data_IF_916645061282
#
_entry.id   IF_916645061282
#
_cell.length_a   1.000
_cell.length_b   1.000
_cell.length_c   1.000
_cell.angle_alpha   90.00
_cell.angle_beta   90.00
_cell.angle_gamma   90.00
#
_symmetry.space_group_name_H-M   'P 1'
#
loop_
_entity.id
_entity.type
_entity.pdbx_description
1 polymer ?
#
# COMPACT_ATOMS: atom_id res chain seq x y z
N UNK A 1 22.10 -2.57 -18.51
CA UNK A 1 20.35 -3.43 -18.55
C UNK A 1 20.00 -4.04 -19.72
N UNK A 2 19.83 -5.32 -19.84
CA UNK A 2 18.99 -6.30 -20.60
C UNK A 2 17.76 -5.25 -20.65
N UNK A 3 16.96 -5.41 -21.74
CA UNK A 3 15.36 -4.89 -21.47
C UNK A 3 14.56 -5.42 -20.66
N UNK A 4 14.97 -7.44 -20.42
CA UNK A 4 14.10 -7.70 -19.40
C UNK A 4 14.18 -7.26 -18.12
N UNK A 5 15.28 -6.22 -17.33
CA UNK A 5 15.46 -5.66 -16.32
C UNK A 5 14.88 -4.26 -15.94
N UNK A 6 13.36 -4.16 -17.38
CA UNK A 6 13.10 -2.65 -16.87
C UNK A 6 11.40 -3.03 -16.13
N UNK A 7 10.83 -4.34 -16.38
CA UNK A 7 9.84 -5.18 -15.59
C UNK A 7 9.77 -5.30 -14.28
N UNK A 8 10.71 -5.42 -13.80
CA UNK A 8 11.41 -5.84 -12.58
C UNK A 8 10.95 -4.70 -10.92
N UNK A 9 9.85 -4.96 -10.41
CA UNK A 9 10.34 -3.81 -9.59
C UNK A 9 9.53 -4.59 -8.18
N UNK A 10 10.24 -4.25 -6.68
CA UNK A 10 9.97 -4.76 -5.35
C UNK A 10 8.93 -3.48 -5.01
N UNK A 11 8.33 -4.37 -3.69
CA UNK A 11 7.16 -3.48 -3.26
C UNK A 11 7.37 -1.85 -3.08
N UNK A 12 8.89 -2.22 -2.26
CA UNK A 12 9.13 -1.08 -1.48
C UNK A 12 9.29 -0.16 -2.84
N UNK A 13 10.21 -0.35 -3.65
CA UNK A 13 9.98 1.04 -4.79
C UNK A 13 8.14 1.35 -5.23
N UNK A 14 7.50 0.40 -5.76
CA UNK A 14 6.12 0.68 -5.87
C UNK A 14 5.73 2.03 -4.57
N UNK A 15 5.55 1.56 -3.31
CA UNK A 15 5.67 2.70 -2.20
C UNK A 15 6.23 4.12 -2.48
N UNK A 16 7.68 3.63 -2.53
CA UNK A 16 8.36 4.71 -2.65
C UNK A 16 7.98 5.48 -3.60
N UNK A 17 7.37 5.18 -5.39
CA UNK A 17 7.34 5.98 -5.89
C UNK A 17 5.88 6.41 -5.82
N UNK A 18 4.64 5.96 -5.17
CA UNK A 18 3.59 6.38 -4.62
C UNK A 18 3.93 7.82 -3.95
N UNK A 19 4.46 7.36 -2.99
CA UNK A 19 5.00 8.53 -1.72
C UNK A 19 5.17 9.82 -2.74
N UNK A 20 6.29 9.63 -3.42
CA UNK A 20 7.16 10.23 -4.32
C UNK A 20 5.78 11.51 -5.14
N UNK A 21 5.21 10.33 -6.14
CA UNK A 21 3.89 11.27 -6.65
C UNK A 21 2.73 12.02 -5.72
N UNK A 22 2.69 11.68 -4.63
CA UNK A 22 1.57 12.23 -3.49
C UNK A 22 2.51 13.65 -3.37
N UNK A 23 3.77 13.53 -2.94
CA UNK A 23 4.55 14.62 -2.63
C UNK A 23 4.46 15.88 -3.65
N UNK A 24 4.43 15.30 -4.92
CA UNK A 24 5.03 15.99 -6.27
C UNK A 24 3.43 16.90 -6.29
N UNK A 25 2.82 15.82 -6.05
CA UNK A 25 1.00 16.91 -6.07
C UNK A 25 0.66 18.05 -4.95
N UNK A 26 1.48 17.59 -3.75
CA UNK A 26 1.36 19.49 -2.73
C UNK A 26 1.25 20.81 -3.35
N UNK A 27 2.03 20.71 -4.47
CA UNK A 27 2.09 22.50 -4.67
C UNK A 27 1.08 22.52 -5.61
N UNK A 28 0.10 21.74 -5.96
CA UNK A 28 -0.93 21.74 -7.16
C UNK A 28 -2.19 21.42 -6.41
N UNK A 29 -2.40 20.95 -5.13
CA UNK A 29 -3.25 20.86 -4.27
C UNK A 29 -3.56 21.98 -2.87
N UNK A 30 -2.51 22.66 -2.49
CA UNK A 30 -2.29 24.02 -2.29
C UNK A 30 -2.83 24.81 -2.96
N UNK A 31 -2.47 25.35 -4.25
CA UNK A 31 -2.96 26.27 -5.20
C UNK A 31 -4.46 26.06 -5.33
N UNK A 32 -4.97 24.89 -5.56
CA UNK A 32 -6.33 24.30 -5.72
C UNK A 32 -6.97 24.97 -4.16
N UNK A 33 -6.65 24.73 -3.28
CA UNK A 33 -6.96 24.82 -1.87
C UNK A 33 -7.68 23.39 -1.29
N UNK A 34 -6.98 22.72 -1.85
CA UNK A 34 -7.53 21.00 -1.64
C UNK A 34 -6.48 20.72 -0.32
N UNK A 35 -6.88 20.75 0.84
CA UNK A 35 -6.13 20.32 1.95
C UNK A 35 -6.02 18.94 1.86
N UNK A 36 -4.75 17.68 2.03
CA UNK A 36 -4.19 16.74 2.20
C UNK A 36 -3.79 16.73 3.51
N UNK A 37 -3.96 17.22 4.91
CA UNK A 37 -4.00 17.06 6.08
C UNK A 37 -4.47 16.01 6.68
N UNK A 38 -4.15 15.11 7.67
CA UNK A 38 -4.70 13.87 8.10
C UNK A 38 -6.67 14.64 8.64
N UNK A 39 -6.09 15.84 9.61
CA UNK A 39 -7.47 16.72 10.26
C UNK A 39 -8.21 16.94 9.24
N UNK A 40 -7.84 17.19 8.26
CA UNK A 40 -8.75 18.15 7.31
C UNK A 40 -8.89 17.79 5.92
N UNK A 41 -8.51 16.74 5.76
CA UNK A 41 -8.38 15.98 4.52
C UNK A 41 -9.94 15.92 3.49
N UNK A 42 -8.98 16.58 2.43
CA UNK A 42 -10.32 16.97 1.09
C UNK A 42 -10.73 15.90 0.11
N UNK A 43 -12.31 15.85 0.36
CA UNK A 43 -12.46 14.46 -0.14
C UNK A 43 -11.91 14.30 -1.22
N UNK A 44 -11.64 15.56 -2.28
CA UNK A 44 -11.04 15.42 -3.66
C UNK A 44 -9.62 14.88 -3.78
N UNK A 45 -8.80 15.37 -2.58
CA UNK A 45 -7.64 14.60 -2.25
C UNK A 45 -7.10 12.65 -2.07
N UNK A 46 -8.53 12.49 -1.01
CA UNK A 46 -8.70 11.10 -0.79
C UNK A 46 -8.76 10.10 -2.35
N UNK A 47 -9.71 11.20 -3.50
CA UNK A 47 -9.37 10.43 -4.53
C UNK A 47 -8.10 10.31 -5.46
N UNK A 48 -7.59 11.61 -5.61
CA UNK A 48 -6.51 11.78 -6.18
C UNK A 48 -5.69 10.65 -5.36
N UNK A 49 -5.37 10.52 -3.91
CA UNK A 49 -4.61 10.01 -3.43
C UNK A 49 -4.62 8.18 -4.03
N UNK A 50 -6.20 7.93 -3.97
CA UNK A 50 -6.77 6.36 -4.42
C UNK A 50 -6.31 6.57 -6.12
N UNK A 51 -6.26 7.36 -6.66
CA UNK A 51 -5.85 7.41 -8.17
C UNK A 51 -4.48 6.99 -8.10
N UNK A 52 -3.95 7.72 -7.56
CA UNK A 52 -2.44 7.46 -7.48
C UNK A 52 -1.84 6.20 -7.29
N UNK A 53 -2.51 5.59 -6.09
CA UNK A 53 -1.99 4.03 -5.21
C UNK A 53 -2.19 3.27 -6.64
N UNK A 54 -3.86 3.57 -7.07
CA UNK A 54 -4.17 1.98 -7.80
C UNK A 54 -2.94 2.37 -9.42
N UNK A 55 -2.44 3.39 -9.67
CA UNK A 55 -1.47 3.99 -10.98
C UNK A 55 0.15 3.22 -10.80
N UNK A 56 0.61 3.74 -8.94
CA UNK A 56 1.43 3.05 -8.48
C UNK A 56 2.27 1.69 -7.84
N UNK A 57 0.51 1.06 -7.38
CA UNK A 57 0.69 0.20 -6.93
C UNK A 57 0.17 -1.17 -7.04
N UNK A 58 -1.19 -0.42 -6.72
CA UNK A 58 -2.04 -1.63 -7.34
C UNK A 58 -2.15 -2.04 -8.76
N UNK A 59 -2.30 -1.36 -9.80
CA UNK A 59 -1.79 -2.02 -11.25
C UNK A 59 -0.76 -2.81 -11.39
N UNK A 60 0.35 -2.10 -11.23
CA UNK A 60 1.97 -3.47 -11.45
C UNK A 60 2.15 -4.34 -10.90
N UNK A 61 0.92 -4.50 -9.32
CA UNK A 61 0.91 -5.97 -8.53
C UNK A 61 -0.34 -6.82 -9.22
N UNK A 62 -1.23 -6.28 -9.94
CA UNK A 62 -2.19 -7.10 -10.46
C UNK A 62 -1.80 -6.90 -11.47
N UNK A 63 -1.17 -6.66 -12.30
CA UNK A 63 0.04 -7.12 -13.99
C UNK A 63 1.30 -7.89 -13.86
N UNK A 64 1.40 -8.45 -12.12
CA UNK A 64 2.42 -9.40 -11.82
C UNK A 64 2.29 -10.72 -12.98
N UNK A 65 3.04 -11.40 -13.66
CA UNK A 65 3.40 -12.25 -14.19
C UNK A 65 2.69 -13.08 -13.37
N UNK A 66 3.09 -13.67 -12.35
CA UNK A 66 3.44 -14.75 -11.41
C UNK A 66 1.65 -14.66 -10.50
N UNK A 67 0.92 -13.90 -11.32
CA UNK A 67 -0.65 -13.73 -11.02
C UNK A 67 -0.95 -15.00 -11.01
N UNK A 68 -2.18 -15.31 -10.20
CA UNK A 68 -3.01 -16.11 -9.92
C UNK A 68 -4.54 -16.00 -9.99
N UNK A 69 -5.45 -16.71 -11.13
CA UNK A 69 -6.93 -16.50 -11.05
C UNK A 69 -7.48 -16.52 -9.90
N UNK A 70 -7.02 -17.55 -8.89
CA UNK A 70 -7.76 -17.42 -7.73
C UNK A 70 -7.19 -16.58 -6.58
N UNK A 71 -5.98 -15.55 -6.62
CA UNK A 71 -5.86 -14.22 -5.62
C UNK A 71 -6.88 -13.53 -5.73
N UNK A 72 -6.90 -12.96 -4.00
CA UNK A 72 -7.41 -12.47 -4.11
C UNK A 72 -7.17 -10.72 -4.13
N UNK A 73 -8.14 -9.83 -4.44
CA UNK A 73 -7.85 -8.66 -4.75
C UNK A 73 -6.95 -7.49 -3.59
N UNK A 74 -6.49 -6.65 -4.08
CA UNK A 74 -5.58 -5.88 -3.29
C UNK A 74 -6.56 -5.28 -2.52
N UNK A 75 -6.38 -4.70 -1.25
CA UNK A 75 -6.96 -3.80 -0.35
C UNK A 75 -7.11 -2.19 -0.72
N UNK A 76 -7.92 -1.79 -0.75
CA UNK A 76 -8.02 -0.27 -1.03
C UNK A 76 -7.58 0.50 0.20
N UNK A 77 -6.94 1.86 -0.92
CA UNK A 77 -6.20 2.72 -0.04
C UNK A 77 -6.71 3.70 0.79
N UNK A 78 -6.36 3.76 2.12
CA UNK A 78 -7.64 4.56 3.04
C UNK A 78 -8.67 4.14 3.21
N UNK A 79 -8.81 2.80 3.41
CA UNK A 79 -10.17 2.22 3.57
C UNK A 79 -9.30 1.27 4.88
N UNK A 80 -10.37 1.86 6.34
CA UNK A 80 -9.96 1.01 7.40
C UNK A 80 -10.98 -0.78 7.29
N UNK A 81 -10.12 -1.65 7.15
CA UNK A 81 -10.95 -2.89 7.30
C UNK A 81 -10.93 -3.81 8.46
N UNK A 82 -11.68 -4.26 8.61
CA UNK A 82 -12.47 -4.90 10.09
C UNK A 82 -12.08 -6.23 9.72
N UNK A 83 -12.19 -6.60 8.20
CA UNK A 83 -11.58 -7.81 8.41
C UNK A 83 -10.59 -7.94 6.78
N UNK A 84 -9.79 -8.81 7.02
CA UNK A 84 -8.91 -9.18 5.75
C UNK A 84 -8.96 -10.35 5.04
N UNK A 85 -9.79 -11.30 5.26
CA UNK A 85 -9.97 -12.54 4.98
C UNK A 85 -10.22 -12.72 3.20
N UNK A 86 -10.61 -11.84 2.99
CA UNK A 86 -11.16 -11.15 1.75
C UNK A 86 -10.41 -10.35 0.81
N UNK A 87 -9.20 -10.12 1.38
CA UNK A 87 -7.90 -9.29 0.88
C UNK A 87 -7.10 -9.99 0.54
N UNK A 88 -5.87 -9.48 -0.36
CA UNK A 88 -4.82 -9.03 0.13
C UNK A 88 -4.21 -8.16 0.47
N UNK A 89 -2.92 -8.03 0.89
CA UNK A 89 -2.58 -6.14 1.55
C UNK A 89 -1.06 -6.19 1.18
N UNK A 90 -0.67 -4.51 1.55
CA UNK A 90 0.65 -4.21 1.88
C UNK A 90 0.82 -4.43 3.12
N UNK A 91 1.91 -5.24 3.45
CA UNK A 91 2.28 -5.29 5.07
C UNK A 91 3.51 -4.37 5.32
N UNK A 92 4.18 -4.30 6.37
CA UNK A 92 5.36 -4.13 6.53
C UNK A 92 6.13 -5.61 7.19
N UNK A 93 7.40 -5.52 7.09
CA UNK A 93 8.57 -6.71 6.78
C UNK A 93 9.09 -6.53 8.05
N UNK A 94 8.31 -6.37 9.15
CA UNK A 94 9.30 -5.62 10.52
C UNK A 94 8.98 -6.48 11.92
N UNK A 95 7.94 -7.41 11.97
CA UNK A 95 7.53 -8.20 13.30
C UNK A 95 7.38 -9.71 12.76
N UNK A 96 7.77 -10.31 13.43
CA UNK A 96 7.93 -11.97 13.40
C UNK A 96 6.59 -11.86 13.72
N UNK A 97 6.13 -12.75 13.00
CA UNK A 97 4.57 -13.27 13.63
C UNK A 97 3.56 -12.46 13.84
N UNK A 98 3.55 -11.29 13.08
CA UNK A 98 2.37 -9.82 13.13
C UNK A 98 2.24 -9.59 12.09
N UNK A 99 1.05 -9.63 11.27
CA UNK A 99 0.46 -9.33 9.90
C UNK A 99 0.10 -7.71 10.44
N UNK A 100 1.12 -6.84 9.79
CA UNK A 100 1.17 -5.59 9.92
C UNK A 100 0.77 -4.93 8.41
N UNK A 101 -0.64 -4.49 8.53
CA UNK A 101 -1.24 -3.87 7.25
C UNK A 101 -0.98 -2.62 6.92
N UNK A 102 -0.94 -2.00 5.92
CA UNK A 102 -0.62 -0.79 5.53
C UNK A 102 -2.14 0.06 5.02
N UNK A 103 -2.22 1.10 5.81
CA UNK A 103 -3.50 1.78 5.03
C UNK A 103 -3.69 2.36 4.87
N UNK A 104 -2.58 3.52 4.95
CA UNK A 104 -2.29 4.69 4.38
C UNK A 104 -0.84 6.10 4.72
N UNK A 105 -0.61 6.45 3.84
CA UNK A 105 0.37 7.51 4.61
C UNK A 105 -0.01 8.97 5.18
N UNK A 106 0.42 9.14 6.31
CA UNK A 106 -0.10 10.62 7.04
C UNK A 106 1.08 11.34 7.38
N UNK A 107 0.64 12.65 7.41
CA UNK A 107 1.64 13.53 7.57
C UNK A 107 1.00 14.56 8.89
N UNK A 108 2.41 13.94 10.06
CA UNK A 108 2.66 14.20 11.27
C UNK A 108 3.29 15.49 11.58
N UNK A 109 4.54 15.62 10.93
CA UNK A 109 5.85 16.96 11.47
C UNK A 109 6.27 17.38 9.63
N UNK A 110 6.37 16.53 8.76
CA UNK A 110 6.77 16.93 7.47
C UNK A 110 5.50 16.08 6.50
N UNK A 111 5.33 16.58 5.00
CA UNK A 111 4.05 15.72 4.51
C UNK A 111 4.26 14.46 4.43
N UNK A 112 3.89 13.04 4.77
CA UNK A 112 3.89 12.14 4.59
C UNK A 112 5.38 11.19 4.79
N UNK A 113 5.06 11.97 6.34
CA UNK A 113 6.24 11.18 7.35
C UNK A 113 6.35 9.49 7.92
N UNK A 114 4.83 9.35 8.04
CA UNK A 114 4.15 8.37 8.84
C UNK A 114 3.46 7.49 8.35
N UNK A 115 3.23 6.21 8.58
CA UNK A 115 2.16 5.62 7.52
C UNK A 115 1.33 4.95 9.17
N UNK A 116 0.12 4.90 8.36
CA UNK A 116 -1.43 4.55 9.19
C UNK A 116 -1.05 2.72 9.08
N UNK A 117 -0.83 1.68 9.73
CA UNK A 117 -1.05 0.72 9.36
C UNK A 117 -1.91 -0.19 10.59
N UNK A 118 -2.05 -1.37 10.67
CA UNK A 118 -3.34 -2.12 11.65
C UNK A 118 -2.69 -3.59 11.82
N UNK A 119 -2.41 -4.39 13.29
CA UNK A 119 -2.54 -5.03 13.60
C UNK A 119 -3.06 -5.96 12.91
N UNK A 120 -2.73 -6.91 12.06
CA UNK A 120 -3.82 -8.18 11.56
C UNK A 120 -3.82 -9.51 12.47
N UNK A 121 -4.68 -9.82 12.79
CA UNK A 121 -4.94 -11.43 13.90
C UNK A 121 -4.60 -12.63 12.59
N UNK A 122 -3.54 -13.26 13.06
CA UNK A 122 -3.10 -14.34 12.54
C UNK A 122 -3.79 -15.91 12.20
N UNK A 123 -4.92 -15.96 13.03
CA UNK A 123 -6.01 -16.71 13.13
C UNK A 123 -7.12 -16.36 12.38
N UNK A 124 -7.60 -14.95 12.93
CA UNK A 124 -9.09 -14.40 12.40
C UNK A 124 -8.76 -13.70 11.00
N UNK A 125 -7.51 -12.82 10.83
CA UNK A 125 -7.43 -12.09 9.94
C UNK A 125 -8.59 -10.85 10.19
N UNK A 126 -9.22 -10.48 11.16
CA UNK A 126 -9.30 -9.29 11.99
C UNK A 126 -8.32 -8.70 11.90
N UNK A 127 -8.53 -7.02 11.94
CA UNK A 127 -8.15 -6.18 12.17
C UNK A 127 -8.32 -5.68 13.17
N UNK A 128 -6.99 -5.35 14.34
CA UNK A 128 -6.89 -5.15 15.96
C UNK A 128 -6.83 -3.53 15.99
N UNK A 129 -5.73 -2.80 16.66
CA UNK A 129 -5.45 -2.04 16.85
C UNK A 129 -4.50 -0.89 15.61
N UNK A 130 -5.17 0.38 15.22
CA UNK A 130 -4.50 1.43 14.38
C UNK A 130 -3.28 1.87 15.28
N UNK A 131 -2.01 1.56 14.70
CA UNK A 131 -1.23 2.77 15.30
C UNK A 131 -0.34 3.69 14.11
N UNK A 132 0.16 4.20 14.18
CA UNK A 132 1.20 5.36 13.15
C UNK A 132 2.76 4.97 13.35
N UNK A 133 3.54 4.55 12.23
CA UNK A 133 4.87 4.08 12.52
C UNK A 133 5.71 4.96 11.43
N UNK A 134 6.89 5.48 11.89
CA UNK A 134 7.93 6.42 10.68
C UNK A 134 7.74 5.22 9.53
N UNK A 135 7.88 6.14 8.71
CA UNK A 135 7.93 5.92 6.98
C UNK A 135 9.20 5.34 6.82
N UNK A 136 10.44 5.39 6.78
CA UNK A 136 11.78 5.83 6.80
C UNK A 136 12.39 4.18 7.05
N UNK A 137 11.94 3.96 8.24
CA UNK A 137 12.53 2.58 8.18
C UNK A 137 11.23 1.31 8.11
N UNK A 138 10.30 1.46 7.55
CA UNK A 138 9.58 0.81 6.85
C UNK A 138 10.04 -0.39 5.86
N UNK A 139 9.69 -1.58 5.71
CA UNK A 139 9.66 -2.12 4.45
C UNK A 139 8.72 -2.76 4.34
N UNK A 140 8.34 -3.00 3.07
CA UNK A 140 6.92 -3.06 2.28
C UNK A 140 6.97 -4.40 1.60
N UNK A 141 6.49 -5.18 1.36
CA UNK A 141 5.55 -6.75 1.32
C UNK A 141 4.45 -6.44 1.04
N UNK A 142 4.38 -7.48 -0.40
CA UNK A 142 2.99 -7.66 -0.63
C UNK A 142 2.51 -9.62 -0.26
N UNK A 143 1.46 -8.97 0.91
CA UNK A 143 1.07 -10.27 1.63
C UNK A 143 -0.59 -10.87 0.55
N UNK A 144 0.02 -11.76 -0.61
CA UNK A 144 -0.54 -12.27 -1.42
C UNK A 144 -1.63 -13.34 -0.61
N UNK A 145 -2.82 -13.20 -1.00
CA UNK A 145 -3.68 -14.27 -0.63
C UNK A 145 -4.62 -14.78 -1.73
N UNK A 146 -4.98 -15.96 -0.83
CA UNK A 146 -6.00 -16.61 -2.33
C UNK A 146 -7.36 -17.04 -1.91
N UNK A 147 -8.00 -17.82 -2.61
CA UNK A 147 -9.41 -18.32 -1.90
C UNK A 147 -9.36 -19.38 -0.78
N UNK A 148 -8.27 -20.27 -1.34
CA UNK A 148 -8.17 -21.91 -1.19
C UNK A 148 -6.79 -22.37 -1.29
N UNK A 149 -5.56 -21.40 -1.18
CA UNK A 149 -4.40 -21.45 -0.65
C UNK A 149 -3.87 -20.99 0.65
N UNK A 150 -2.61 -21.46 0.83
CA UNK A 150 -2.06 -20.85 1.88
C UNK A 150 -1.38 -19.19 1.40
N UNK A 151 -1.35 -18.18 2.47
CA UNK A 151 -0.50 -16.92 1.42
C UNK A 151 0.83 -16.66 1.52
N UNK A 152 1.29 -15.94 0.81
CA UNK A 152 2.56 -15.63 0.34
C UNK A 152 2.92 -14.46 0.69
N UNK A 153 4.14 -14.24 0.85
CA UNK A 153 4.98 -12.74 1.18
C UNK A 153 6.00 -12.47 0.14
N UNK A 154 5.77 -11.59 -0.66
CA UNK A 154 5.99 -11.67 -2.01
C UNK A 154 6.37 -10.05 -2.17
N UNK A 155 8.06 -10.08 -2.22
CA UNK A 155 8.78 -8.82 -2.04
C UNK A 155 9.15 -8.24 -3.78
N UNK A 156 9.19 -9.21 -4.54
CA UNK A 156 9.32 -8.08 -5.38
C UNK A 156 8.07 -8.74 -6.88
N UNK A 157 7.64 -7.83 -7.66
CA UNK A 157 6.79 -8.48 -8.90
C UNK A 157 7.73 -8.38 -10.37
N UNK A 158 6.59 -9.00 -10.79
CA UNK A 158 7.48 -8.80 -12.34
C UNK A 158 6.37 -8.14 -13.29
N UNK A 159 5.76 -7.41 -13.95
CA UNK A 159 4.89 -6.52 -14.38
C UNK A 159 5.35 -6.87 -16.02
N UNK A 160 3.82 -7.26 -16.52
CA UNK A 160 3.52 -7.34 -18.26
C UNK A 160 2.40 -6.36 -18.37
N UNK A 161 3.62 -6.01 -19.89
CA UNK A 161 2.72 -4.76 -20.60
C UNK A 161 1.59 -5.60 -21.40
#
# INVERSE_FOLDING_TARGET
MSDDDILRSTVDELFFNFRSALLAMIPFADRAMISYRDHDMHRSWEQLAECLFDVFVRNPIEADRSRNNAELRLARYDIDQDDYSRSSWIALDNEPGNYVAVVRFMSRNVPFDTVQVVDVDHATLNAKLARVVPWQDAKFVFFRRFKNAPAEVVRRIEAVE
#
